data_IF_799099550512
#
_entry.id   IF_799099550512
#
_cell.length_a   1.000
_cell.length_b   1.000
_cell.length_c   1.000
_cell.angle_alpha   90.00
_cell.angle_beta   90.00
_cell.angle_gamma   90.00
#
_symmetry.space_group_name_H-M   'P 1'
#
loop_
_entity.id
_entity.type
_entity.pdbx_description
1 polymer ?
#
# COMPACT_ATOMS: atom_id res chain seq x y z
N UNK A 1 -12.26 10.12 14.39
CA UNK A 1 -11.16 10.15 13.92
C UNK A 1 -10.00 10.85 13.05
N UNK A 2 -9.39 11.58 13.69
CA UNK A 2 -8.14 12.86 12.91
C UNK A 2 -6.79 11.85 12.53
N UNK A 3 -6.56 11.94 11.80
CA UNK A 3 -5.37 11.36 11.41
C UNK A 3 -3.91 12.94 11.62
N UNK A 4 -3.00 13.15 11.89
CA UNK A 4 -2.09 14.00 11.95
C UNK A 4 -1.59 14.16 10.63
N UNK A 5 -1.00 13.48 10.35
CA UNK A 5 -0.24 12.75 9.08
C UNK A 5 -1.02 13.57 7.59
N UNK A 6 -0.21 14.51 6.58
CA UNK A 6 -1.06 13.81 5.32
C UNK A 6 -1.45 13.12 4.79
N UNK A 7 -2.63 12.73 4.47
CA UNK A 7 -2.76 11.95 2.84
C UNK A 7 -2.53 11.60 1.86
N UNK A 8 -1.46 11.47 1.25
CA UNK A 8 -1.66 11.59 0.06
C UNK A 8 -2.37 10.50 -0.72
N UNK A 9 -3.47 10.83 -1.86
CA UNK A 9 -4.30 9.87 -2.54
C UNK A 9 -4.20 10.67 -3.99
N UNK A 10 -4.88 9.70 -5.09
CA UNK A 10 -4.61 9.96 -6.62
C UNK A 10 -5.66 10.96 -6.50
N UNK A 11 -6.79 11.12 -6.79
CA UNK A 11 -7.91 12.19 -6.95
C UNK A 11 -8.29 13.04 -6.09
N UNK A 12 -9.25 13.89 -6.87
CA UNK A 12 -10.46 14.57 -5.76
C UNK A 12 -11.63 13.38 -5.31
N UNK A 13 -11.51 12.23 -6.16
CA UNK A 13 -13.06 11.87 -5.54
C UNK A 13 -12.35 11.04 -4.16
N UNK A 14 -11.23 10.68 -4.36
CA UNK A 14 -10.46 9.99 -3.34
C UNK A 14 -10.11 10.70 -1.84
N UNK A 15 -9.94 12.12 -2.43
CA UNK A 15 -9.91 13.08 -1.24
C UNK A 15 -11.06 13.51 -0.64
N UNK A 16 -12.44 13.28 -1.06
CA UNK A 16 -13.63 13.67 -0.92
C UNK A 16 -14.24 11.98 -0.01
N UNK A 17 -13.98 11.15 -0.25
CA UNK A 17 -13.93 10.16 0.14
C UNK A 17 -13.30 9.31 1.51
N UNK A 18 -12.06 9.77 1.37
CA UNK A 18 -11.15 9.94 2.82
C UNK A 18 -11.61 10.79 3.80
N UNK A 19 -11.84 12.01 3.69
CA UNK A 19 -12.51 13.15 4.53
C UNK A 19 -13.72 13.21 4.88
N UNK A 20 -14.48 12.05 4.51
CA UNK A 20 -15.80 11.28 5.08
C UNK A 20 -15.47 10.76 6.05
N UNK A 21 -14.64 9.34 5.89
CA UNK A 21 -14.20 8.93 6.83
C UNK A 21 -13.41 9.09 7.90
N UNK A 22 -12.78 10.53 8.03
CA UNK A 22 -11.74 10.51 8.77
C UNK A 22 -10.90 11.95 8.95
N UNK A 23 -10.88 13.10 9.73
CA UNK A 23 -10.80 14.50 9.95
C UNK A 23 -9.42 14.12 9.37
N UNK A 24 -8.59 14.63 8.08
CA UNK A 24 -7.44 14.57 7.84
C UNK A 24 -7.02 15.99 6.91
N UNK A 25 -5.88 16.80 6.81
CA UNK A 25 -5.53 16.73 5.37
C UNK A 25 -4.89 16.39 4.36
N UNK A 26 -5.04 16.38 2.86
CA UNK A 26 -5.05 15.54 1.78
C UNK A 26 -4.12 16.22 0.38
N UNK A 27 -3.75 15.84 -0.26
CA UNK A 27 -2.17 16.06 -1.38
C UNK A 27 -2.92 15.14 -2.04
N UNK A 28 -3.15 15.79 -3.41
CA UNK A 28 -3.34 14.75 -4.41
C UNK A 28 -2.24 14.69 -5.35
N UNK A 29 -2.28 13.71 -6.41
CA UNK A 29 -1.00 13.08 -7.28
C UNK A 29 -1.59 13.66 -8.88
N UNK A 30 -3.09 13.40 -8.79
CA UNK A 30 -3.34 13.78 -10.23
C UNK A 30 -2.87 12.74 -11.26
N UNK A 31 -3.00 11.74 -10.96
CA UNK A 31 -2.39 10.56 -11.60
C UNK A 31 -1.13 10.28 -11.49
N UNK A 32 -0.45 8.83 -12.51
CA UNK A 32 0.62 8.39 -12.29
C UNK A 32 2.01 8.84 -12.24
N UNK A 33 2.02 10.16 -12.94
CA UNK A 33 3.09 10.96 -13.70
C UNK A 33 2.91 12.15 -12.64
N UNK A 34 3.56 11.66 -11.24
CA UNK A 34 3.97 12.51 -10.37
C UNK A 34 5.59 13.75 -11.26
N UNK A 35 4.91 14.97 -11.07
CA UNK A 35 5.94 16.21 -11.22
C UNK A 35 6.73 16.54 -10.07
N UNK A 36 7.45 17.00 -10.10
CA UNK A 36 8.73 17.84 -9.12
C UNK A 36 8.03 18.30 -7.84
N UNK A 37 7.25 19.20 -8.45
CA UNK A 37 6.12 20.11 -7.69
C UNK A 37 5.43 19.19 -6.89
N UNK A 38 4.57 18.56 -7.35
CA UNK A 38 4.51 17.55 -6.01
C UNK A 38 4.73 16.62 -5.28
N UNK A 39 6.04 16.49 -5.38
CA UNK A 39 6.85 15.41 -4.64
C UNK A 39 7.74 16.32 -3.91
N UNK A 40 8.13 17.82 -4.01
CA UNK A 40 8.64 18.72 -2.94
C UNK A 40 7.49 18.93 -2.16
N UNK A 41 6.04 19.18 -2.38
CA UNK A 41 4.71 19.07 -1.72
C UNK A 41 5.05 18.25 -0.46
N UNK A 42 5.20 16.83 -1.17
CA UNK A 42 4.75 15.93 -0.02
C UNK A 42 5.97 15.76 1.03
N UNK A 43 7.69 16.34 0.30
CA UNK A 43 8.30 16.24 0.92
C UNK A 43 8.27 17.32 2.14
N UNK A 44 7.77 18.16 2.13
CA UNK A 44 7.57 19.39 2.68
C UNK A 44 6.28 19.05 3.89
N UNK A 45 5.44 17.78 3.44
CA UNK A 45 4.49 17.62 4.57
C UNK A 45 5.13 16.36 5.33
N UNK A 46 6.15 15.15 4.83
CA UNK A 46 6.79 14.28 5.46
C UNK A 46 7.55 14.86 6.43
N UNK A 47 8.34 16.04 6.11
CA UNK A 47 9.30 16.70 7.22
C UNK A 47 8.17 17.62 8.61
N UNK A 48 6.78 17.97 8.03
CA UNK A 48 6.46 18.76 9.05
C UNK A 48 5.52 17.65 10.03
N UNK A 49 4.92 16.72 9.80
CA UNK A 49 3.65 16.16 10.31
C UNK A 49 4.00 14.51 9.55
N UNK A 50 4.39 14.55 8.70
CA UNK A 50 4.24 12.64 8.13
C UNK A 50 3.61 12.80 7.01
N UNK A 51 3.82 11.48 6.77
CA UNK A 51 3.07 11.28 5.67
C UNK A 51 2.27 10.11 5.14
N UNK A 52 0.84 9.41 4.70
CA UNK A 52 0.53 8.41 4.30
C UNK A 52 0.28 7.99 3.17
N UNK A 53 0.61 7.18 2.67
CA UNK A 53 0.36 7.12 0.83
C UNK A 53 -0.97 6.30 1.06
N UNK A 54 -2.36 6.75 0.31
CA UNK A 54 -3.58 5.99 0.36
C UNK A 54 -3.83 6.03 -0.97
N UNK A 55 -3.80 5.37 -2.02
CA UNK A 55 -3.84 5.25 -3.75
C UNK A 55 -4.97 3.69 -4.11
N UNK A 56 -5.27 3.53 -4.79
CA UNK A 56 -5.96 2.55 -5.27
C UNK A 56 -5.11 1.09 -5.67
N UNK A 57 -5.83 0.16 -5.34
CA UNK A 57 -5.22 -1.33 -4.92
C UNK A 57 -4.91 -1.61 -6.68
N UNK A 58 -4.50 -0.91 -7.28
CA UNK A 58 -4.18 -0.95 -8.75
C UNK A 58 -2.47 -1.14 -9.12
N UNK A 59 -2.24 -1.32 -10.41
CA UNK A 59 -0.86 -1.09 -10.75
C UNK A 59 -0.41 0.48 -10.72
N UNK A 60 -1.87 1.52 -11.70
CA UNK A 60 -1.55 3.14 -11.19
C UNK A 60 -0.80 3.24 -9.85
N UNK A 61 -2.09 2.70 -9.21
CA UNK A 61 -1.57 3.30 -7.56
C UNK A 61 -0.02 2.41 -6.95
N UNK A 62 -0.13 1.42 -7.59
CA UNK A 62 1.10 1.06 -6.92
C UNK A 62 2.18 1.57 -7.43
N UNK A 63 2.12 1.78 -8.75
CA UNK A 63 3.21 3.65 -9.26
C UNK A 63 3.77 4.58 -8.20
N UNK A 64 2.27 4.85 -8.10
CA UNK A 64 2.69 6.15 -7.37
C UNK A 64 3.33 6.21 -5.72
N UNK A 65 2.51 4.84 -5.57
CA UNK A 65 3.26 5.00 -3.83
C UNK A 65 4.79 4.35 -4.44
N UNK A 66 5.56 3.48 -5.29
CA UNK A 66 6.87 3.51 -6.09
C UNK A 66 7.67 4.63 -6.18
N UNK A 67 7.02 5.65 -6.82
CA UNK A 67 7.50 6.84 -7.41
C UNK A 67 8.12 7.66 -5.42
N UNK A 68 6.53 7.89 -5.10
CA UNK A 68 6.86 8.85 -3.39
C UNK A 68 8.28 8.26 -3.13
N UNK A 69 8.12 6.54 -2.86
CA UNK A 69 9.20 6.07 -1.54
C UNK A 69 10.64 6.04 -2.38
N UNK A 70 10.59 6.12 -3.03
CA UNK A 70 12.22 6.28 -4.28
C UNK A 70 12.48 8.04 -3.74
N UNK A 71 11.81 8.70 -3.28
CA UNK A 71 12.04 10.49 -3.53
C UNK A 71 11.55 10.61 -2.56
N UNK A 72 10.82 10.22 -1.56
CA UNK A 72 10.36 10.85 0.14
C UNK A 72 10.52 9.60 0.68
N UNK A 73 11.52 9.67 1.75
CA UNK A 73 11.88 8.35 2.59
C UNK A 73 10.94 8.89 4.27
N UNK A 74 10.48 7.70 4.50
CA UNK A 74 9.92 7.82 6.12
C UNK A 74 8.75 7.49 5.73
N UNK A 75 7.98 8.06 4.44
CA UNK A 75 6.32 7.68 4.41
C UNK A 75 5.77 6.59 4.75
N UNK A 76 4.58 6.37 5.36
CA UNK A 76 3.90 5.53 5.89
C UNK A 76 3.17 5.42 4.21
N UNK A 77 2.79 3.73 4.39
CA UNK A 77 1.66 3.36 3.44
C UNK A 77 0.23 2.18 3.97
N UNK A 78 -0.71 2.72 3.33
CA UNK A 78 -2.11 2.48 4.20
C UNK A 78 -2.79 1.02 2.81
N UNK A 79 -3.09 -0.02 3.00
CA UNK A 79 -3.96 -0.54 2.05
C UNK A 79 -4.74 -1.14 2.30
N UNK A 80 -6.07 -0.94 1.23
CA UNK A 80 -7.21 -1.32 1.20
C UNK A 80 -7.38 -2.54 0.13
N UNK A 81 -8.18 -3.36 0.89
CA UNK A 81 -8.38 -5.07 0.02
C UNK A 81 -9.05 -4.45 -1.45
N UNK A 82 -8.58 -5.35 -2.31
CA UNK A 82 -9.06 -4.79 -4.04
C UNK A 82 -10.33 -5.10 -3.73
N UNK A 83 -11.18 -6.11 -2.57
CA UNK A 83 -12.29 -6.79 -3.03
C UNK A 83 -13.33 -5.37 -2.24
N UNK A 84 -12.76 -4.75 -1.15
CA UNK A 84 -12.99 -3.90 -0.38
C UNK A 84 -13.08 -2.23 -1.37
N UNK A 85 -12.54 -2.61 -2.30
CA UNK A 85 -12.53 -1.07 -3.01
C UNK A 85 -13.30 -1.16 -4.37
N UNK A 86 -13.87 -2.05 -4.66
CA UNK A 86 -15.04 -2.69 -5.75
C UNK A 86 -15.83 -2.10 -6.00
N UNK A 87 -16.60 -1.69 -6.74
CA UNK A 87 -17.98 -1.14 -6.75
C UNK A 87 -18.61 -2.01 -7.82
N UNK A 88 -19.93 -1.95 -7.45
CA UNK A 88 -20.93 -3.07 -8.25
C UNK A 88 -20.60 -3.05 -9.85
N UNK A 89 -19.92 -2.31 -10.65
CA UNK A 89 -19.72 -2.35 -11.97
C UNK A 89 -18.06 -3.11 -11.95
N UNK A 90 -17.04 -3.32 -11.19
CA UNK A 90 -15.98 -4.19 -10.77
C UNK A 90 -15.03 -3.01 -11.35
N UNK A 91 -15.02 -1.78 -10.96
CA UNK A 91 -14.49 -0.17 -11.10
C UNK A 91 -13.87 -0.25 -9.66
N UNK A 92 -12.47 -0.05 -9.77
CA UNK A 92 -11.25 -0.54 -8.29
C UNK A 92 -10.87 0.83 -7.94
N UNK A 93 -11.18 1.65 -6.88
CA UNK A 93 -10.68 2.57 -6.21
C UNK A 93 -11.06 3.11 -4.67
N UNK A 94 -10.38 3.71 -4.55
CA UNK A 94 -10.35 4.18 -2.78
C UNK A 94 -11.93 4.93 -2.71
N UNK A 95 -12.12 5.75 -3.74
CA UNK A 95 -13.68 6.61 -3.46
C UNK A 95 -14.68 5.40 -3.47
N UNK A 96 -14.60 3.95 -3.57
CA UNK A 96 -15.82 3.07 -3.66
C UNK A 96 -15.56 2.30 -2.33
N UNK A 97 -14.52 2.21 -1.88
CA UNK A 97 -14.48 1.64 -0.44
C UNK A 97 -15.31 2.32 0.34
N UNK A 98 -15.69 1.43 1.55
CA UNK A 98 -16.45 1.87 2.75
C UNK A 98 -15.87 2.57 3.91
N UNK A 99 -16.57 4.10 4.60
CA UNK A 99 -15.83 4.47 5.09
C UNK A 99 -14.93 3.64 6.14
N UNK A 100 -15.58 2.76 6.61
CA UNK A 100 -14.97 1.56 7.92
C UNK A 100 -14.14 1.44 7.29
N UNK A 101 -13.44 0.96 5.84
CA UNK A 101 -11.88 0.02 5.79
C UNK A 101 -11.15 1.03 5.39
N UNK A 102 -11.81 2.31 4.91
CA UNK A 102 -10.73 3.43 4.85
C UNK A 102 -10.27 3.92 6.35
N UNK A 103 -10.83 3.39 7.40
CA UNK A 103 -10.54 4.08 8.82
C UNK A 103 -9.67 2.87 9.41
N UNK A 104 -9.95 1.63 8.88
CA UNK A 104 -9.13 0.49 9.07
C UNK A 104 -7.99 0.46 8.21
N UNK A 105 -7.37 0.76 7.50
CA UNK A 105 -6.30 0.76 6.82
C UNK A 105 -5.41 2.06 7.34
N UNK A 106 -5.93 3.23 7.48
CA UNK A 106 -5.27 4.31 8.01
C UNK A 106 -4.68 3.67 9.51
N UNK A 107 -5.30 3.14 10.60
CA UNK A 107 -4.84 2.61 11.73
C UNK A 107 -4.35 1.34 11.49
N UNK A 108 -3.99 1.25 10.69
CA UNK A 108 -2.87 -0.34 9.90
C UNK A 108 -2.02 0.23 8.92
N UNK A 109 -1.08 1.40 9.33
CA UNK A 109 -0.25 1.70 8.31
C UNK A 109 1.25 1.02 8.37
N UNK A 110 2.08 0.74 7.21
CA UNK A 110 3.12 -0.21 7.31
C UNK A 110 4.17 1.19 6.61
N UNK A 111 5.82 1.02 7.20
CA UNK A 111 6.50 2.17 6.92
C UNK A 111 7.92 1.22 6.47
N UNK A 112 8.17 1.25 5.14
CA UNK A 112 9.00 0.76 4.78
C UNK A 112 10.54 1.09 5.26
N UNK A 113 11.34 -0.25 5.47
CA UNK A 113 13.03 -0.13 6.23
C UNK A 113 13.56 1.37 5.12
N UNK A 114 14.38 1.96 6.00
CA UNK A 114 15.26 2.91 4.99
C UNK A 114 16.18 2.42 4.67
N UNK A 115 16.74 1.45 5.08
CA UNK A 115 17.79 0.48 4.22
C UNK A 115 17.36 -0.80 3.99
N UNK A 116 17.70 -1.23 3.04
CA UNK A 116 17.16 -2.68 2.21
C UNK A 116 17.69 -3.84 3.27
N UNK A 117 16.58 -3.89 3.92
CA UNK A 117 16.83 -5.52 4.18
C UNK A 117 16.66 -6.68 3.71
N UNK A 118 17.58 -7.52 3.04
CA UNK A 118 16.91 -8.31 1.97
C UNK A 118 17.26 -9.64 3.11
N UNK A 119 16.01 -10.27 3.99
CA UNK A 119 15.84 -10.99 5.18
C UNK A 119 15.25 -12.28 4.05
N UNK A 120 14.67 -12.23 2.62
CA UNK A 120 13.83 -13.23 2.02
C UNK A 120 14.48 -13.26 0.94
N UNK A 121 14.74 -14.50 -0.07
CA UNK A 121 14.94 -14.68 -1.26
C UNK A 121 14.31 -15.46 -2.22
N UNK A 122 14.47 -15.51 -3.36
CA UNK A 122 13.44 -16.19 -4.15
C UNK A 122 13.10 -17.42 -3.84
N UNK A 123 14.50 -17.91 -3.90
CA UNK A 123 13.53 -19.27 -3.77
C UNK A 123 12.95 -19.68 -2.54
N UNK A 124 12.87 -19.17 -1.37
CA UNK A 124 11.71 -19.17 -0.21
C UNK A 124 10.09 -18.93 -1.16
N UNK A 125 9.92 -17.84 -2.11
CA UNK A 125 9.05 -17.48 -2.36
C UNK A 125 8.40 -19.05 -3.33
N UNK A 126 9.59 -19.45 -4.02
CA UNK A 126 8.97 -20.41 -4.91
C UNK A 126 8.50 -21.95 -4.16
N UNK A 127 9.41 -21.96 -3.17
CA UNK A 127 8.96 -23.25 -2.47
C UNK A 127 7.79 -23.11 -1.50
N UNK A 128 7.47 -21.86 -1.21
CA UNK A 128 6.31 -21.07 -0.52
C UNK A 128 5.11 -21.52 -1.79
N UNK A 129 5.36 -21.59 -2.80
CA UNK A 129 3.64 -21.73 -3.70
C UNK A 129 3.78 -20.69 -4.08
N UNK A 130 4.43 -18.75 -4.04
CA UNK A 130 4.32 -17.92 -4.07
C UNK A 130 4.47 -17.31 -5.26
N UNK A 131 5.45 -17.64 -6.16
CA UNK A 131 5.83 -17.75 -7.51
C UNK A 131 5.44 -18.21 -8.32
N UNK A 132 5.34 -19.65 -8.38
CA UNK A 132 5.27 -20.79 -9.45
C UNK A 132 4.24 -21.57 -8.79
N UNK A 133 2.95 -22.19 -9.95
CA UNK A 133 1.93 -23.44 -9.25
C UNK A 133 1.09 -22.12 -9.45
N UNK A 134 0.12 -23.15 -9.79
CA UNK A 134 -1.84 -22.94 -10.46
C UNK A 134 -1.95 -21.67 -9.14
N UNK A 135 -1.90 -22.24 -7.66
CA UNK A 135 -2.42 -21.48 -6.91
C UNK A 135 -1.35 -20.29 -6.25
N UNK A 136 -0.60 -19.91 -7.06
CA UNK A 136 0.57 -19.05 -6.71
C UNK A 136 -0.08 -17.51 -6.40
N UNK A 137 -1.18 -17.56 -7.38
CA UNK A 137 -2.09 -15.84 -7.50
C UNK A 137 -2.69 -15.66 -6.39
N UNK A 138 -3.60 -16.65 -5.82
CA UNK A 138 -4.39 -16.48 -5.01
C UNK A 138 -3.72 -17.04 -3.19
N UNK A 139 -2.85 -17.31 -3.71
CA UNK A 139 -2.04 -17.65 -1.92
C UNK A 139 -1.15 -16.18 -1.52
N UNK A 140 -0.77 -15.50 -2.72
CA UNK A 140 0.00 -14.17 -2.66
C UNK A 140 -1.34 -13.11 -2.36
N UNK A 141 -2.55 -13.33 -2.77
CA UNK A 141 -3.56 -12.10 -2.93
C UNK A 141 -3.57 -12.55 -0.86
N UNK A 142 -3.95 -13.93 -0.28
CA UNK A 142 -4.28 -14.30 0.80
C UNK A 142 -3.18 -13.78 2.06
N UNK A 143 -1.29 -13.91 1.93
CA UNK A 143 -0.68 -13.39 2.30
C UNK A 143 -0.91 -12.05 2.10
N UNK A 144 -0.88 -11.25 1.27
CA UNK A 144 -1.05 -9.68 1.12
C UNK A 144 -1.83 -9.36 1.71
N UNK A 145 -2.88 -9.83 2.11
CA UNK A 145 -4.25 -9.25 2.86
C UNK A 145 -3.82 -9.60 4.44
N UNK A 146 -3.31 -10.76 4.64
CA UNK A 146 -2.80 -10.67 6.29
C UNK A 146 -2.05 -10.26 6.55
N UNK A 147 -0.60 -9.96 5.62
CA UNK A 147 0.49 -9.06 6.12
C UNK A 147 0.15 -7.50 5.87
N UNK A 148 -1.08 -7.23 5.26
CA UNK A 148 -1.65 -5.72 5.04
C UNK A 148 -0.53 -4.58 4.14
N UNK A 149 -0.20 -5.54 3.21
CA UNK A 149 1.18 -5.12 1.95
C UNK A 149 0.34 -4.75 0.81
N UNK A 150 -0.89 -4.63 0.44
CA UNK A 150 -1.54 -4.40 -1.13
C UNK A 150 -1.04 -5.76 -1.96
N UNK A 151 -1.99 -5.64 -3.08
CA UNK A 151 -1.87 -6.73 -4.15
C UNK A 151 -0.38 -6.69 -4.75
N UNK A 152 0.33 -7.37 -4.86
CA UNK A 152 1.41 -7.90 -5.80
C UNK A 152 1.34 -9.15 -6.79
N UNK A 153 2.46 -9.00 -7.71
CA UNK A 153 3.08 -9.78 -8.69
C UNK A 153 4.24 -10.97 -7.59
N UNK A 154 4.92 -11.96 -8.25
CA UNK A 154 6.11 -12.30 -7.68
C UNK A 154 6.85 -11.37 -7.69
N UNK A 155 7.25 -10.70 -8.35
CA UNK A 155 8.23 -9.55 -8.51
C UNK A 155 8.18 -8.65 -6.94
N UNK A 156 7.10 -8.01 -7.25
CA UNK A 156 6.28 -7.45 -6.59
C UNK A 156 6.67 -7.22 -5.25
N UNK A 157 5.72 -8.99 -4.78
CA UNK A 157 5.86 -9.39 -3.48
C UNK A 157 7.01 -9.47 -2.79
N UNK A 158 7.98 -9.85 -3.12
CA UNK A 158 9.69 -10.22 -3.00
C UNK A 158 10.23 -8.98 -2.12
N UNK A 159 9.78 -7.52 -3.40
CA UNK A 159 10.57 -6.03 -3.14
C UNK A 159 9.98 -5.70 -1.77
N UNK A 160 8.64 -6.14 -1.42
CA UNK A 160 7.65 -5.30 -0.66
C UNK A 160 7.73 -5.96 0.99
N UNK A 161 7.91 -7.63 0.92
CA UNK A 161 8.09 -8.37 1.50
C UNK A 161 9.70 -7.65 2.65
N UNK A 162 10.31 -7.76 1.69
CA UNK A 162 12.32 -7.18 2.16
C UNK A 162 12.02 -5.79 2.62
N UNK A 163 11.66 -4.70 1.85
CA UNK A 163 11.28 -3.41 2.17
C UNK A 163 10.32 -3.37 3.26
N UNK A 164 9.36 -4.07 3.60
CA UNK A 164 8.71 -3.59 5.22
C UNK A 164 9.24 -4.52 6.55
N UNK A 165 10.56 -5.42 6.09
CA UNK A 165 11.50 -6.36 6.90
C UNK A 165 10.39 -7.08 7.36
N UNK A 166 9.79 -7.91 6.81
CA UNK A 166 9.28 -9.40 7.00
C UNK A 166 10.16 -10.28 6.47
N UNK A 167 10.23 -11.42 7.43
CA UNK A 167 11.09 -12.71 7.32
C UNK A 167 10.45 -13.99 6.94
N UNK A 168 11.16 -15.25 7.13
CA UNK A 168 10.80 -15.69 6.23
C UNK A 168 9.94 -16.62 7.06
N UNK A 169 10.05 -16.49 8.50
CA UNK A 169 9.10 -16.80 9.51
C UNK A 169 7.66 -15.96 9.67
N UNK A 170 7.77 -15.00 9.36
CA UNK A 170 6.64 -14.17 9.67
C UNK A 170 5.45 -14.98 8.07
N UNK A 171 6.61 -14.68 6.75
CA UNK A 171 5.62 -15.25 5.51
C UNK A 171 5.31 -16.92 5.70
N UNK A 172 5.67 -17.76 6.82
CA UNK A 172 5.38 -19.20 7.13
C UNK A 172 4.50 -19.21 7.76
N UNK A 173 4.65 -18.14 8.97
CA UNK A 173 3.38 -18.47 9.80
C UNK A 173 2.28 -17.55 9.21
N UNK A 174 2.29 -16.91 8.63
CA UNK A 174 0.97 -15.66 7.51
C UNK A 174 0.25 -17.16 6.82
N UNK A 175 0.92 -18.24 6.28
CA UNK A 175 0.78 -19.13 5.84
C UNK A 175 -0.02 -20.12 5.78
N UNK A 176 0.53 -20.45 7.27
CA UNK A 176 -0.02 -21.65 8.18
C UNK A 176 -1.24 -21.43 8.06
N UNK A 177 -2.04 -20.05 9.15
CA UNK A 177 -3.48 -19.87 9.28
C UNK A 177 -4.65 -19.82 8.26
N UNK A 178 -4.44 -20.30 7.09
CA UNK A 178 -4.79 -20.46 5.93
C UNK A 178 -6.32 -22.08 6.49
#
# INVERSE_FOLDING_TARGET
MKINEFIVVEGRDDTERVKRAVECDAIETNGSAINEQTLEVIRNAQQSRGVIVLTDPDFPGDKIRSTITEHVKGVKHAYIDREKAKNKKGKIGVEHADLIDIKEALMHVSSPFDEAYESIDKSVLIELGLIVGKDARRRREILSRKLRIGHSNGKQLLKKLNAFGYTEADVRQALEDE
#
